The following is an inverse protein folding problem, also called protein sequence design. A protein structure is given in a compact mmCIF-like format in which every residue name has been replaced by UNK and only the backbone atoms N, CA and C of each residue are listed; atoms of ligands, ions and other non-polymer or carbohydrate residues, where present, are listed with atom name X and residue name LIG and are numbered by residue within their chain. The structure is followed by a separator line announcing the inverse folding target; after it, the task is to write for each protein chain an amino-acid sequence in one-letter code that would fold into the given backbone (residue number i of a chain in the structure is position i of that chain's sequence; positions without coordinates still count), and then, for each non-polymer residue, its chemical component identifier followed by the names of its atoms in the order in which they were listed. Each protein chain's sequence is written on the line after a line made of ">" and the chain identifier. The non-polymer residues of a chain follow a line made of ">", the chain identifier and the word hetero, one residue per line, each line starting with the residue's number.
data_IF_924404314506
#
_entry.id   IF_924404314506
#
_cell.length_a   1.000
_cell.length_b   1.000
_cell.length_c   1.000
_cell.angle_alpha   90.00
_cell.angle_beta   90.00
_cell.angle_gamma   90.00
#
_symmetry.space_group_name_H-M   'P 1'
#
loop_
_entity.id
_entity.type
_entity.pdbx_description
1 polymer ?
#
# COMPACT_ATOMS: atom_id res chain seq x y z
N UNK A 1 -20.13 -28.62 33.24
CA UNK A 1 -20.76 -27.38 31.86
C UNK A 1 -19.54 -26.26 32.02
N UNK A 2 -19.01 -25.73 32.93
CA UNK A 2 -17.99 -24.87 32.59
C UNK A 2 -16.30 -25.18 32.45
N UNK A 3 -16.12 -26.39 32.41
CA UNK A 3 -14.61 -26.33 32.15
C UNK A 3 -14.62 -26.78 30.82
N UNK A 4 -15.52 -26.76 30.17
CA UNK A 4 -15.76 -26.75 28.69
C UNK A 4 -15.22 -25.55 27.99
N UNK A 5 -16.11 -24.64 28.28
CA UNK A 5 -15.77 -23.12 28.43
C UNK A 5 -14.60 -22.26 28.81
N UNK A 6 -13.84 -22.95 29.49
CA UNK A 6 -12.35 -22.38 29.97
C UNK A 6 -11.59 -23.10 28.69
N UNK A 7 -11.53 -24.24 28.40
CA UNK A 7 -10.73 -24.77 27.30
C UNK A 7 -11.16 -23.96 25.73
N UNK A 8 -12.07 -23.50 25.75
CA UNK A 8 -12.62 -22.47 24.36
C UNK A 8 -11.70 -21.44 24.35
N UNK A 9 -11.51 -20.50 25.54
CA UNK A 9 -11.02 -19.53 25.73
C UNK A 9 -9.59 -19.43 25.06
N UNK A 10 -8.72 -20.52 25.86
CA UNK A 10 -7.31 -20.60 25.49
C UNK A 10 -6.85 -20.76 24.01
N UNK A 11 -8.15 -21.03 22.97
CA UNK A 11 -7.72 -21.12 21.26
C UNK A 11 -7.73 -19.80 20.87
N UNK A 12 -8.37 -18.56 21.60
CA UNK A 12 -8.15 -17.26 20.75
C UNK A 12 -6.93 -16.85 20.59
N UNK A 13 -6.34 -17.36 19.66
CA UNK A 13 -4.66 -16.81 19.24
C UNK A 13 -5.47 -15.71 18.49
N UNK A 14 -4.09 -14.25 18.01
CA UNK A 14 -4.36 -13.37 17.09
C UNK A 14 -4.85 -13.91 16.04
N UNK A 15 -5.44 -13.42 15.60
CA UNK A 15 -6.07 -13.52 14.13
C UNK A 15 -4.96 -12.30 13.50
N UNK A 16 -4.20 -12.65 12.74
CA UNK A 16 -3.21 -11.35 11.82
C UNK A 16 -4.56 -11.59 10.48
N UNK A 17 -5.25 -10.23 10.24
CA UNK A 17 -5.57 -9.71 9.01
C UNK A 17 -4.33 -10.24 7.92
N UNK A 18 -5.19 -10.48 6.72
CA UNK A 18 -4.13 -10.11 5.53
C UNK A 18 -3.31 -9.20 5.46
N UNK A 19 -1.68 -9.19 5.16
CA UNK A 19 -1.07 -8.67 4.69
C UNK A 19 -1.53 -7.91 3.48
N UNK A 20 -1.36 -6.37 3.52
CA UNK A 20 -1.98 -5.91 2.11
C UNK A 20 -1.30 -5.87 1.41
N UNK A 21 -1.83 -6.49 0.21
CA UNK A 21 -1.60 -7.41 -1.21
C UNK A 21 -0.44 -6.47 -1.77
N UNK A 22 -0.69 -5.18 -1.60
CA UNK A 22 -0.12 -4.02 -2.24
C UNK A 22 0.74 -2.89 -1.79
N UNK A 23 0.89 -3.70 -0.76
CA UNK A 23 2.32 -2.83 0.04
C UNK A 23 3.49 -3.27 -0.24
N UNK A 24 3.65 -4.73 -0.99
CA UNK A 24 4.98 -5.05 -1.85
C UNK A 24 5.16 -4.41 -2.88
N UNK A 25 5.69 -3.12 -3.51
CA UNK A 25 5.76 -2.93 -5.05
C UNK A 25 7.10 -3.15 -5.50
N UNK A 26 7.04 -3.71 -6.94
CA UNK A 26 8.45 -4.33 -7.90
C UNK A 26 9.27 -2.90 -8.10
N UNK A 27 10.71 -3.58 -7.73
CA UNK A 27 11.46 -2.73 -8.18
C UNK A 27 11.03 -1.49 -9.22
N UNK A 28 11.65 -0.31 -9.33
CA UNK A 28 11.56 0.79 -10.55
C UNK A 28 13.03 1.24 -10.77
N UNK A 29 13.20 0.81 -12.08
CA UNK A 29 14.20 0.68 -12.52
C UNK A 29 14.25 1.72 -13.93
N UNK A 30 15.17 2.41 -14.47
CA UNK A 30 15.20 2.57 -15.90
C UNK A 30 14.67 1.61 -17.06
N UNK A 31 13.51 2.43 -17.72
CA UNK A 31 13.10 3.23 -17.95
C UNK A 31 11.75 4.04 -17.31
N UNK A 32 11.39 2.96 -16.15
CA UNK A 32 10.89 2.61 -15.00
C UNK A 32 10.73 3.37 -13.76
N UNK A 33 9.53 4.62 -13.51
CA UNK A 33 10.08 5.37 -12.17
C UNK A 33 9.03 5.54 -11.40
N UNK A 34 9.38 5.36 -10.11
CA UNK A 34 8.26 5.34 -8.71
C UNK A 34 7.54 6.70 -8.98
N UNK A 35 6.36 6.99 -9.38
CA UNK A 35 5.57 8.11 -8.53
C UNK A 35 4.83 8.28 -7.18
N UNK A 36 5.05 8.92 -6.47
CA UNK A 36 4.66 8.72 -5.19
C UNK A 36 3.87 10.50 -4.36
N UNK A 37 2.59 10.30 -4.05
CA UNK A 37 1.88 11.06 -3.76
C UNK A 37 1.09 10.57 -2.34
N UNK A 38 1.93 11.66 -1.58
CA UNK A 38 1.14 11.66 -0.04
C UNK A 38 -0.37 11.90 0.23
N UNK A 39 -1.31 11.11 1.08
CA UNK A 39 -2.35 11.59 1.76
C UNK A 39 -2.60 13.28 1.63
N UNK A 40 -2.75 13.69 1.28
CA UNK A 40 -3.27 15.40 1.34
C UNK A 40 -3.48 15.45 3.22
N UNK A 41 -3.14 16.57 4.00
CA UNK A 41 -3.95 16.70 5.36
C UNK A 41 -4.84 17.88 5.45
N UNK A 42 -5.09 18.04 3.82
CA UNK A 42 -6.43 19.54 3.64
C UNK A 42 -7.25 19.04 2.95
N UNK A 43 -8.26 19.38 2.49
CA UNK A 43 -9.63 19.51 1.68
C UNK A 43 -9.10 19.45 0.15
N UNK A 44 -7.94 20.17 -0.16
CA UNK A 44 -7.60 19.82 -1.66
C UNK A 44 -6.90 19.41 -2.06
N UNK A 45 -6.42 18.29 -1.33
CA UNK A 45 -5.98 17.43 -2.48
C UNK A 45 -6.32 16.03 -2.42
N UNK A 46 -5.21 15.22 -2.77
CA UNK A 46 -5.94 13.31 -2.27
C UNK A 46 -6.17 13.03 -1.36
N UNK A 47 -7.62 12.35 -0.83
CA UNK A 47 -7.51 11.35 0.00
C UNK A 47 -6.93 10.29 0.59
N UNK A 48 -6.89 9.85 -0.28
CA UNK A 48 -5.54 8.58 -0.12
C UNK A 48 -4.37 8.85 -1.02
N UNK A 49 -3.43 8.82 -0.22
CA UNK A 49 -2.12 8.23 -0.91
C UNK A 49 -2.09 7.71 -2.34
N UNK A 50 -1.49 7.81 -3.10
CA UNK A 50 -0.96 6.87 -4.34
C UNK A 50 0.08 6.85 -4.60
N UNK A 51 0.66 5.62 -5.09
CA UNK A 51 1.98 5.15 -5.59
C UNK A 51 1.65 4.34 -7.12
N UNK A 52 2.30 4.92 -7.94
CA UNK A 52 2.34 4.09 -8.87
C UNK A 52 3.41 3.69 -9.86
N UNK A 53 3.64 3.06 -10.76
CA UNK A 53 5.08 3.16 -11.68
C UNK A 53 4.87 3.97 -13.37
N UNK A 54 5.56 5.19 -13.85
CA UNK A 54 5.56 5.53 -14.66
C UNK A 54 6.61 4.74 -15.69
N UNK A 55 6.20 4.53 -17.15
CA UNK A 55 7.00 4.15 -18.05
C UNK A 55 7.32 5.51 -18.43
N UNK A 56 8.89 5.97 -18.33
CA UNK A 56 9.47 7.55 -19.48
C UNK A 56 10.27 6.83 -20.66
N UNK A 57 9.99 7.43 -21.89
CA UNK A 57 10.40 7.09 -23.09
C UNK A 57 12.09 7.73 -22.50
N UNK A 58 12.40 7.06 -23.68
CA UNK A 58 14.31 7.83 -23.64
C UNK A 58 14.34 8.78 -24.09
N UNK A 59 15.34 10.02 -24.13
CA UNK A 59 15.12 11.36 -24.60
C UNK A 59 14.07 12.42 -24.23
N UNK A 60 13.18 11.51 -23.21
CA UNK A 60 12.43 12.90 -23.26
C UNK A 60 12.77 13.98 -21.89
N UNK A 61 12.98 14.92 -22.04
CA UNK A 61 13.27 15.70 -21.09
C UNK A 61 12.22 16.54 -20.22
N UNK A 62 11.30 16.74 -20.28
CA UNK A 62 10.29 16.82 -19.12
C UNK A 62 8.80 16.45 -19.29
N UNK A 63 8.21 16.11 -18.57
CA UNK A 63 6.96 15.12 -18.74
C UNK A 63 6.39 16.22 -17.44
N UNK A 64 4.44 16.32 -17.83
CA UNK A 64 3.78 17.28 -17.57
C UNK A 64 2.85 16.20 -16.75
N UNK A 65 1.88 16.84 -15.88
CA UNK A 65 0.42 16.16 -15.26
C UNK A 65 1.32 14.40 -14.77
N UNK A 66 2.47 14.23 -13.86
CA UNK A 66 3.24 13.60 -13.01
C UNK A 66 3.02 13.81 -11.46
#
# INVERSE_FOLDING_TARGET
>A
MHRLGILFLAFVGPLFGQQPPYDVFPAAEPPYFRVRYEAATNDRGLVFAANFTVWIPPGVQSLRGV
#
